data_IF_255051499107
#
_entry.id   IF_255051499107
#
_cell.length_a   1.000
_cell.length_b   1.000
_cell.length_c   1.000
_cell.angle_alpha   90.00
_cell.angle_beta   90.00
_cell.angle_gamma   90.00
#
_symmetry.space_group_name_H-M   'P 1'
#
loop_
_entity.id
_entity.type
_entity.pdbx_description
1 polymer ?
#
# COMPACT_ATOMS: atom_id res chain seq x y z
N UNK A 1 4.74 -0.39 23.56
CA UNK A 1 4.04 0.55 22.77
C UNK A 1 3.33 0.08 21.56
N UNK A 2 1.81 0.19 21.68
CA UNK A 2 0.84 -0.17 20.55
C UNK A 2 1.12 0.32 19.24
N UNK A 3 0.11 0.16 17.75
CA UNK A 3 0.25 0.69 16.41
C UNK A 3 -1.02 1.06 16.13
N UNK A 4 -1.73 1.85 15.24
CA UNK A 4 -2.77 1.44 14.66
C UNK A 4 -2.72 0.58 13.68
N UNK A 5 -3.53 0.05 13.05
CA UNK A 5 -3.72 -1.39 11.59
C UNK A 5 -4.61 -0.78 10.73
N UNK A 6 -3.81 -0.68 9.46
CA UNK A 6 -5.39 -0.43 7.99
C UNK A 6 -4.95 -1.31 7.39
N UNK A 7 -6.37 -2.40 7.34
CA UNK A 7 -6.32 -3.59 6.47
C UNK A 7 -7.27 -3.37 5.14
N UNK A 8 -6.70 -3.61 4.10
CA UNK A 8 -7.40 -3.52 3.03
C UNK A 8 -7.35 -4.74 1.47
N UNK A 9 -8.36 -5.36 1.65
CA UNK A 9 -8.46 -6.02 -0.06
C UNK A 9 -8.72 -5.19 -0.80
N UNK A 10 -7.26 -4.78 -2.02
CA UNK A 10 -6.97 -4.42 -3.08
C UNK A 10 -6.82 -5.37 -4.13
N UNK A 11 -8.18 -6.05 -4.59
CA UNK A 11 -8.55 -6.63 -6.38
C UNK A 11 -7.82 -6.02 -7.10
N UNK A 12 -6.91 -6.98 -7.99
CA UNK A 12 -6.33 -6.47 -9.15
C UNK A 12 -7.30 -6.61 -10.48
N UNK A 13 -6.99 -5.86 -11.33
CA UNK A 13 -7.53 -6.58 -12.60
C UNK A 13 -6.58 -7.16 -13.73
N UNK A 14 -5.68 -8.10 -13.44
CA UNK A 14 -4.95 -8.58 -14.12
C UNK A 14 -4.74 -8.82 -15.35
N UNK A 15 -5.88 -9.47 -16.00
CA UNK A 15 -5.95 -9.43 -17.36
C UNK A 15 -5.84 -8.35 -18.07
N UNK A 16 -6.15 -6.76 -17.54
CA UNK A 16 -6.12 -5.86 -17.94
C UNK A 16 -4.77 -5.20 -18.01
N UNK A 17 -3.62 -5.19 -16.67
CA UNK A 17 -2.96 -5.01 -16.62
C UNK A 17 -1.56 -6.01 -17.17
N UNK A 18 -1.41 -7.20 -17.57
CA UNK A 18 -0.50 -7.90 -18.10
C UNK A 18 -0.86 -7.53 -19.70
N UNK A 19 -2.12 -6.87 -20.08
CA UNK A 19 -1.97 -6.38 -21.57
C UNK A 19 -1.48 -5.22 -21.75
N UNK A 20 -0.97 -4.28 -20.94
CA UNK A 20 -0.44 -2.86 -20.86
C UNK A 20 0.76 -3.46 -20.84
N UNK A 21 1.13 -2.15 -21.96
CA UNK A 21 3.08 -1.90 -22.05
C UNK A 21 4.13 -1.66 -21.39
N UNK A 22 5.15 -2.48 -21.25
CA UNK A 22 6.04 -2.97 -20.28
C UNK A 22 6.46 -1.36 -19.72
N UNK A 23 6.83 -0.37 -20.48
CA UNK A 23 6.77 1.16 -20.30
C UNK A 23 5.38 1.50 -19.81
N UNK A 24 4.33 1.51 -19.81
CA UNK A 24 3.24 2.00 -19.23
C UNK A 24 2.69 1.47 -18.07
N UNK A 25 3.36 0.36 -17.53
CA UNK A 25 3.58 -0.48 -16.31
C UNK A 25 4.43 0.60 -15.90
N UNK A 26 5.79 0.46 -15.49
CA UNK A 26 6.42 1.09 -15.40
C UNK A 26 6.90 2.89 -14.78
N UNK A 27 5.75 3.64 -15.88
CA UNK A 27 4.98 4.82 -15.76
C UNK A 27 3.98 5.09 -14.80
N UNK A 28 3.10 4.16 -14.40
CA UNK A 28 2.26 3.86 -13.48
C UNK A 28 2.70 3.74 -11.89
N UNK A 29 3.73 3.05 -12.04
CA UNK A 29 4.51 2.79 -10.69
C UNK A 29 5.32 3.62 -10.34
N UNK A 30 6.03 4.41 -11.19
CA UNK A 30 7.30 5.41 -11.32
C UNK A 30 8.67 4.60 -11.45
N UNK A 31 8.51 3.47 -11.43
CA UNK A 31 9.82 2.45 -10.90
C UNK A 31 10.07 1.15 -12.46
N UNK A 32 10.97 0.87 -12.90
CA UNK A 32 11.13 0.17 -13.35
C UNK A 32 11.08 -1.26 -13.23
N UNK A 33 10.42 -2.32 -13.50
CA UNK A 33 10.36 -3.93 -13.42
C UNK A 33 11.04 -4.72 -13.01
N UNK A 34 11.92 -4.54 -13.91
CA UNK A 34 13.35 -5.57 -13.80
C UNK A 34 14.06 -5.43 -12.22
N UNK A 35 14.65 -4.66 -12.19
CA UNK A 35 15.31 -4.02 -10.77
C UNK A 35 14.54 -3.29 -9.96
N UNK A 36 13.71 -2.33 -10.04
CA UNK A 36 12.88 -1.74 -9.25
C UNK A 36 13.51 -0.37 -9.25
N UNK A 37 14.45 0.03 -10.10
CA UNK A 37 15.10 1.65 -9.87
C UNK A 37 13.90 2.65 -9.84
N UNK A 38 14.19 3.49 -9.28
CA UNK A 38 13.57 4.87 -9.70
C UNK A 38 13.83 5.35 -10.94
N UNK A 39 12.72 6.06 -11.97
CA UNK A 39 13.32 6.75 -13.02
C UNK A 39 14.67 7.40 -13.22
N UNK A 40 15.68 7.26 -14.19
CA UNK A 40 16.79 8.23 -14.61
C UNK A 40 17.87 7.13 -13.19
N UNK A 41 17.69 6.20 -12.45
CA UNK A 41 18.24 5.68 -11.43
C UNK A 41 18.91 4.29 -11.73
N UNK A 42 19.65 3.71 -11.20
CA UNK A 42 20.41 2.12 -11.70
C UNK A 42 20.13 1.18 -10.41
N UNK A 43 19.49 1.38 -9.60
CA UNK A 43 19.47 0.31 -8.30
C UNK A 43 17.79 0.96 -7.25
N UNK A 44 17.54 -0.36 -7.37
CA UNK A 44 16.07 0.05 -6.25
C UNK A 44 16.25 0.76 -5.44
N UNK A 45 17.63 0.97 -4.22
CA UNK A 45 17.52 1.70 -3.61
C UNK A 45 18.11 2.61 -3.86
N UNK A 46 18.18 3.71 -4.92
CA UNK A 46 18.63 4.53 -5.21
C UNK A 46 17.71 5.79 -5.00
N UNK A 47 17.93 6.85 -4.52
CA UNK A 47 16.87 7.85 -3.69
C UNK A 47 16.23 7.89 -4.99
N UNK A 48 14.72 8.21 -5.47
CA UNK A 48 13.93 9.08 -6.23
C UNK A 48 13.97 10.13 -6.64
N UNK A 49 14.04 10.81 -7.76
CA UNK A 49 13.92 12.31 -7.57
C UNK A 49 12.63 12.08 -8.61
N UNK A 50 11.82 12.50 -7.35
CA UNK A 50 10.01 12.69 -7.89
C UNK A 50 9.47 13.21 -9.00
N UNK A 51 10.51 14.38 -9.69
CA UNK A 51 9.78 15.25 -10.76
C UNK A 51 10.11 14.46 -11.96
N UNK A 52 11.13 13.48 -12.12
CA UNK A 52 11.10 12.65 -13.28
C UNK A 52 10.25 11.63 -13.21
N UNK A 53 9.35 11.52 -12.67
CA UNK A 53 8.39 10.48 -12.65
C UNK A 53 7.21 11.60 -13.07
N UNK A 54 6.31 10.43 -13.86
CA UNK A 54 4.39 11.14 -14.34
C UNK A 54 3.96 11.76 -12.86
N UNK A 55 3.51 13.19 -12.64
CA UNK A 55 2.47 13.33 -11.99
C UNK A 55 1.61 12.52 -11.19
N UNK A 56 1.08 11.51 -12.08
CA UNK A 56 0.54 10.42 -11.85
C UNK A 56 0.61 8.86 -10.78
N UNK A 57 2.01 8.98 -11.09
CA UNK A 57 2.63 7.84 -10.64
C UNK A 57 2.62 7.69 -9.69
N UNK A 58 2.34 6.30 -9.02
CA UNK A 58 2.27 5.65 -7.66
C UNK A 58 3.46 6.18 -6.47
N UNK A 59 4.51 5.81 -6.94
CA UNK A 59 5.29 6.05 -6.29
C UNK A 59 5.71 7.90 -5.39
N UNK A 60 5.08 8.53 -6.60
CA UNK A 60 5.57 10.20 -6.74
C UNK A 60 4.78 10.24 -5.56
N UNK A 61 3.34 9.85 -5.99
CA UNK A 61 2.23 10.75 -5.58
C UNK A 61 2.09 9.84 -3.45
N UNK A 62 2.29 8.78 -3.47
CA UNK A 62 2.48 8.01 -2.06
C UNK A 62 3.54 8.34 -1.28
N UNK A 63 4.97 9.05 -1.98
CA UNK A 63 6.38 9.59 -1.26
C UNK A 63 5.66 10.67 0.00
N UNK A 64 6.42 10.26 1.13
CA UNK A 64 6.16 11.04 2.47
C UNK A 64 6.62 12.89 2.03
N UNK A 65 7.61 12.86 0.96
CA UNK A 65 7.58 14.36 0.63
C UNK A 65 6.28 14.90 -0.12
N UNK A 66 5.51 13.94 -0.93
CA UNK A 66 4.16 14.41 -1.48
C UNK A 66 2.93 14.25 -0.18
N UNK A 67 3.20 14.62 0.55
CA UNK A 67 2.18 14.20 1.99
C UNK A 67 2.78 14.95 3.18
N UNK A 68 3.35 15.41 3.21
CA UNK A 68 3.80 16.22 4.55
C UNK A 68 4.17 15.43 5.19
N UNK A 69 5.14 14.64 4.95
CA UNK A 69 5.82 13.61 5.67
C UNK A 69 5.21 12.53 6.41
N UNK A 70 4.29 12.11 5.77
CA UNK A 70 3.21 10.86 6.51
C UNK A 70 4.20 9.45 5.57
N UNK A 71 4.08 8.91 6.90
CA UNK A 71 5.16 7.53 6.49
C UNK A 71 4.20 6.45 7.36
N UNK A 72 4.23 5.41 6.60
CA UNK A 72 3.66 3.93 7.37
C UNK A 72 4.56 3.01 7.25
N UNK A 73 4.19 1.88 7.94
CA UNK A 73 4.67 0.67 7.67
C UNK A 73 4.00 -0.24 6.77
N UNK A 74 4.47 -0.76 5.54
CA UNK A 74 3.40 -1.42 4.82
C UNK A 74 4.20 -2.96 5.27
N UNK A 75 3.01 -3.50 5.04
CA UNK A 75 3.67 -5.05 4.96
C UNK A 75 2.19 -6.60 4.82
N UNK A 76 1.97 -6.07 3.24
CA UNK A 76 0.74 -6.92 3.06
C UNK A 76 0.96 -7.55 2.35
N UNK A 77 0.25 -8.63 1.89
CA UNK A 77 0.89 -10.32 1.48
C UNK A 77 -0.53 -10.41 0.26
N UNK A 78 0.25 -10.84 -0.79
CA UNK A 78 -0.76 -11.45 -2.09
C UNK A 78 -1.92 -12.03 -1.66
N UNK A 79 -2.78 -12.35 -2.23
CA UNK A 79 -3.96 -13.00 -2.17
C UNK A 79 -4.27 -13.59 -3.74
N UNK A 80 -4.85 -15.00 -3.85
CA UNK A 80 -5.48 -15.76 -4.64
C UNK A 80 -6.36 -16.50 -4.51
N UNK A 81 -8.39 -16.44 -4.70
CA UNK A 81 -9.68 -16.96 -3.62
C UNK A 81 -9.66 -17.57 -5.01
N UNK A 82 -9.19 -18.05 -5.91
CA UNK A 82 -9.95 -18.48 -7.19
C UNK A 82 -9.93 -17.70 -8.54
N UNK A 83 -11.49 -17.87 -9.26
CA UNK A 83 -12.28 -17.19 -9.88
C UNK A 83 -13.37 -16.14 -9.62
N UNK A 84 -14.02 -15.34 -10.44
CA UNK A 84 -15.18 -14.78 -9.83
C UNK A 84 -16.11 -15.12 -10.98
N UNK A 85 -17.27 -14.90 -11.14
CA UNK A 85 -18.71 -15.87 -11.63
C UNK A 85 -18.44 -15.32 -12.63
N UNK A 86 -17.47 -14.30 -13.77
CA UNK A 86 -17.02 -14.20 -15.17
C UNK A 86 -15.72 -14.67 -15.54
N UNK A 87 -15.31 -15.76 -14.86
CA UNK A 87 -13.99 -16.60 -15.38
C UNK A 87 -12.33 -15.82 -14.73
N UNK A 88 -13.02 -14.39 -14.26
CA UNK A 88 -11.49 -13.15 -14.13
C UNK A 88 -10.70 -14.24 -12.74
N UNK A 89 -9.36 -13.69 -12.54
CA UNK A 89 -8.70 -14.29 -11.46
C UNK A 89 -9.52 -13.37 -10.56
N UNK A 90 -9.60 -13.87 -8.78
CA UNK A 90 -9.82 -13.08 -7.53
C UNK A 90 -8.35 -13.06 -7.24
N UNK A 91 -7.67 -11.99 -7.55
CA UNK A 91 -6.22 -12.02 -6.76
C UNK A 91 -6.06 -10.74 -6.37
N UNK A 92 -5.05 -10.22 -5.74
CA UNK A 92 -4.44 -8.94 -5.50
C UNK A 92 -3.51 -8.79 -4.58
N UNK A 93 -3.72 -7.97 -3.93
CA UNK A 93 -2.72 -7.40 -2.20
C UNK A 93 -3.93 -6.83 -1.52
N UNK A 94 -3.88 -7.82 -0.57
CA UNK A 94 -4.04 -7.81 1.26
C UNK A 94 -3.01 -6.69 2.20
N UNK A 95 -3.60 -5.31 1.41
CA UNK A 95 -2.28 -4.47 2.26
C UNK A 95 -2.80 -4.30 3.44
N UNK A 96 -1.65 -4.55 4.30
CA UNK A 96 -1.30 -3.69 5.68
C UNK A 96 -0.57 -2.77 6.01
N UNK A 97 -0.68 -1.57 6.82
CA UNK A 97 0.05 -0.93 6.84
C UNK A 97 -0.40 -0.10 8.46
N UNK A 98 0.75 -0.17 9.05
CA UNK A 98 0.77 0.26 10.69
C UNK A 98 1.73 1.60 10.84
N UNK A 99 0.81 2.38 11.26
CA UNK A 99 1.63 3.61 11.69
C UNK A 99 1.03 4.30 13.38
N UNK A 100 1.75 5.29 13.18
CA UNK A 100 1.15 5.92 15.14
C UNK A 100 -0.16 6.16 15.25
N UNK A 101 -0.45 6.90 13.76
CA UNK A 101 -1.48 7.74 14.19
C UNK A 101 -2.32 7.67 12.22
N UNK A 102 -3.57 7.06 12.37
CA UNK A 102 -4.25 6.79 10.81
C UNK A 102 -4.46 7.89 10.29
N UNK A 103 -4.85 9.32 10.92
CA UNK A 103 -4.67 10.51 10.48
C UNK A 103 -3.95 11.45 9.52
N UNK A 104 -2.64 10.66 10.21
CA UNK A 104 -1.55 11.33 9.72
C UNK A 104 -0.70 10.38 8.97
N UNK A 105 -1.06 9.61 8.63
CA UNK A 105 -0.02 8.42 7.27
C UNK A 105 -0.73 7.68 6.45
N UNK A 106 -2.10 6.74 6.78
CA UNK A 106 -3.01 6.01 5.46
C UNK A 106 -4.06 7.14 4.85
N UNK A 107 -4.68 7.70 6.30
CA UNK A 107 -5.53 8.71 5.50
C UNK A 107 -5.17 9.67 4.20
N UNK A 108 -4.03 11.20 4.90
CA UNK A 108 -3.57 11.60 3.42
C UNK A 108 -3.20 11.05 2.39
N UNK A 109 -2.41 9.92 2.69
CA UNK A 109 -1.89 9.34 1.58
C UNK A 109 -2.94 8.84 0.62
N UNK A 110 -3.55 7.65 0.87
CA UNK A 110 -4.86 7.56 0.30
C UNK A 110 -5.63 8.44 -0.31
N UNK A 111 -6.16 9.58 0.48
CA UNK A 111 -6.18 10.57 -0.51
C UNK A 111 -6.00 11.15 -1.74
N UNK A 112 -4.62 11.42 -1.86
CA UNK A 112 -4.31 11.65 -2.55
C UNK A 112 -4.16 11.16 -3.91
N UNK A 113 -4.00 9.67 -3.73
CA UNK A 113 -3.89 8.39 -4.32
C UNK A 113 -4.97 8.07 -5.07
N UNK A 114 -6.54 8.49 -4.22
CA UNK A 114 -7.39 8.23 -4.78
C UNK A 114 -7.94 9.10 -5.70
N UNK A 115 -7.26 10.66 -5.98
CA UNK A 115 -7.67 11.54 -6.72
C UNK A 115 -7.00 11.60 -8.17
N UNK A 116 -5.50 11.14 -8.31
CA UNK A 116 -4.35 11.15 -9.07
C UNK A 116 -4.28 9.92 -9.42
N UNK A 117 -3.83 8.83 -8.70
CA UNK A 117 -2.86 7.62 -9.54
C UNK A 117 -3.44 7.45 -10.47
N UNK A 118 -2.64 6.79 -11.12
CA UNK A 118 -2.85 5.94 -12.71
C UNK A 118 -3.05 4.76 -12.05
N UNK A 119 -2.66 3.89 -10.88
CA UNK A 119 -2.45 2.50 -10.49
C UNK A 119 -4.22 2.04 -10.25
N UNK A 120 -5.11 3.20 -10.43
CA UNK A 120 -6.43 3.06 -9.79
C UNK A 120 -7.25 2.71 -10.88
N UNK A 121 -6.40 2.58 -12.22
CA UNK A 121 -7.40 1.52 -13.37
C UNK A 121 -7.20 0.28 -13.11
N UNK A 122 -6.20 -0.47 -12.56
CA UNK A 122 -5.67 -1.72 -12.28
C UNK A 122 -6.33 -1.88 -11.22
N UNK A 123 -6.71 -1.47 -10.21
CA UNK A 123 -7.04 -2.25 -8.55
C UNK A 123 -8.44 -1.67 -8.54
N UNK A 124 -9.06 -2.53 -7.46
CA UNK A 124 -10.30 -1.91 -6.95
C UNK A 124 -9.98 -2.48 -5.13
N UNK A 125 -10.11 -1.30 -4.30
CA UNK A 125 -10.21 -1.88 -3.19
C UNK A 125 -12.02 -2.26 -2.83
N UNK A 126 -11.47 -3.71 -2.32
CA UNK A 126 -13.01 -4.66 -2.10
C UNK A 126 -13.28 -4.74 -0.48
N UNK A 127 -12.15 -4.55 0.60
CA UNK A 127 -12.63 -4.77 1.61
C UNK A 127 -11.66 -3.50 2.22
N UNK A 128 -12.11 -3.40 3.96
CA UNK A 128 -11.57 -2.17 4.75
C UNK A 128 -11.54 -2.68 6.20
N UNK A 129 -10.57 -2.38 6.68
CA UNK A 129 -10.99 -2.31 8.13
C UNK A 129 -9.56 -1.72 8.94
N UNK A 130 -9.95 -0.96 9.80
CA UNK A 130 -9.24 -0.48 11.20
C UNK A 130 -9.12 -1.13 12.24
N UNK A 131 -7.66 -1.01 12.91
CA UNK A 131 -7.92 -2.18 14.40
C UNK A 131 -6.78 -1.36 15.63
N UNK A 132 -7.10 -0.40 16.55
CA UNK A 132 -5.88 -0.70 17.47
C UNK A 132 -4.95 -2.01 17.56
N UNK A 133 -3.72 -1.67 17.41
CA UNK A 133 -3.16 -2.94 18.17
C UNK A 133 -2.08 -2.54 19.13
N UNK A 134 -2.28 -3.53 20.30
CA UNK A 134 -2.09 -3.02 21.48
C UNK A 134 -0.42 -3.48 21.65
N UNK A 135 0.17 -2.69 23.08
CA UNK A 135 1.07 -2.87 23.36
C UNK A 135 1.58 -4.75 23.44
N UNK A 136 2.71 -5.43 23.12
CA UNK A 136 2.85 -6.14 22.80
C UNK A 136 3.29 -7.17 24.61
N UNK A 137 2.71 -8.44 25.03
CA UNK A 137 2.55 -9.00 26.42
C UNK A 137 3.59 -8.83 27.05
N UNK A 138 3.88 -8.45 28.31
CA UNK A 138 5.39 -7.96 28.97
C UNK A 138 6.11 -9.26 29.39
N UNK A 139 5.55 -10.49 29.96
CA UNK A 139 5.61 -11.73 30.92
C UNK A 139 4.86 -12.45 30.74
N UNK A 140 4.76 -13.85 31.91
CA UNK A 140 4.06 -14.59 32.12
C UNK A 140 2.49 -14.24 32.50
N UNK A 141 2.15 -13.28 33.10
CA UNK A 141 1.73 -12.74 34.27
C UNK A 141 0.60 -11.81 33.87
N UNK A 142 1.11 -11.21 31.89
CA UNK A 142 0.29 -10.26 31.28
C UNK A 142 -0.32 -11.17 30.25
N UNK A 143 -1.38 -10.10 29.54
CA UNK A 143 -2.60 -11.11 28.68
C UNK A 143 -2.89 -9.58 27.66
N UNK A 144 -3.02 -10.07 26.34
CA UNK A 144 -3.89 -9.62 25.52
C UNK A 144 -5.13 -8.59 25.61
N UNK A 145 -3.99 -7.28 25.84
CA UNK A 145 -5.03 -5.85 26.34
C UNK A 145 -5.38 -5.96 27.22
N UNK A 146 -4.25 -6.20 28.41
CA UNK A 146 -4.60 -6.17 29.70
C UNK A 146 -4.92 -4.33 30.42
N UNK A 147 -4.27 -3.61 29.50
CA UNK A 147 -4.11 -2.32 29.97
C UNK A 147 -5.28 -1.78 29.37
N UNK A 148 -6.20 -2.09 28.83
CA UNK A 148 -7.48 -1.90 28.44
C UNK A 148 -8.98 -2.36 29.47
N UNK A 149 -8.65 -3.52 30.11
CA UNK A 149 -9.38 -4.16 30.63
C UNK A 149 -9.46 -4.35 31.96
N UNK A 150 -8.60 -4.22 32.10
CA UNK A 150 -8.28 -4.32 33.77
C UNK A 150 -7.90 -2.76 34.30
N UNK A 151 -9.18 -2.56 35.34
CA UNK A 151 -8.97 -1.07 35.95
C UNK A 151 -8.42 -1.45 37.49
#
# INVERSE_FOLDING_TARGET
KGSYLVARRIRMHIETWDRTSLQEQEDVIGRDKGEGAPAAKAREHDAPFLKAMLPTAHVRLSHPDSNAGARMLRRGYSFTDGTDGLGRLDAGLFFLAYQRDVRDAFIPVQRNLARNDALNEYIQHVGSAVFAVPPGVLDQDDWWGRGLFSS
#
